data_IF_328107691690
#
_entry.id   IF_328107691690
#
_cell.length_a   1.000
_cell.length_b   1.000
_cell.length_c   1.000
_cell.angle_alpha   90.00
_cell.angle_beta   90.00
_cell.angle_gamma   90.00
#
_symmetry.space_group_name_H-M   'P 1'
#
loop_
_entity.id
_entity.type
_entity.pdbx_description
1 polymer ?
#
# COMPACT_ATOMS: atom_id res chain seq x y z
N UNK A 1 9.64 0.78 6.97
CA UNK A 1 8.83 -0.04 6.34
C UNK A 1 9.60 -0.55 5.24
N UNK A 2 10.16 0.11 4.39
CA UNK A 2 11.39 -0.24 3.03
C UNK A 2 12.23 -1.62 3.65
N UNK A 3 12.15 -1.61 4.84
CA UNK A 3 12.99 -3.39 5.19
C UNK A 3 12.56 -4.49 5.05
N UNK A 4 10.73 -4.23 5.09
CA UNK A 4 9.47 -5.33 4.60
C UNK A 4 9.41 -5.65 3.55
N UNK A 5 9.47 -4.80 2.43
CA UNK A 5 9.08 -4.83 1.05
C UNK A 5 10.57 -5.48 0.36
N UNK A 6 11.68 -4.90 0.64
CA UNK A 6 13.13 -5.63 0.25
C UNK A 6 13.06 -7.13 1.01
N UNK A 7 12.04 -7.15 1.84
CA UNK A 7 11.81 -8.37 2.36
C UNK A 7 11.16 -9.62 1.61
N UNK A 8 10.66 -9.27 0.59
CA UNK A 8 9.76 -10.42 0.08
C UNK A 8 10.75 -11.08 -1.28
N UNK A 9 11.46 -10.23 -2.13
CA UNK A 9 12.73 -11.04 -2.11
C UNK A 9 14.23 -11.39 -2.03
N UNK A 10 14.06 -10.70 -0.97
CA UNK A 10 14.90 -11.29 0.41
C UNK A 10 14.64 -12.53 1.30
N UNK A 11 13.21 -12.66 1.77
CA UNK A 11 13.05 -14.14 2.18
C UNK A 11 12.76 -14.96 1.22
N UNK A 12 12.33 -15.06 0.20
CA UNK A 12 12.48 -15.89 -0.83
C UNK A 12 13.86 -16.30 -1.30
N UNK A 13 14.91 -15.42 -0.82
CA UNK A 13 16.47 -16.07 -1.36
C UNK A 13 17.22 -16.85 -0.48
N UNK A 14 16.26 -16.34 1.07
CA UNK A 14 16.40 -16.94 2.52
C UNK A 14 15.89 -18.65 2.61
N UNK A 15 14.56 -18.67 2.15
CA UNK A 15 14.08 -19.76 1.69
C UNK A 15 14.16 -20.68 0.26
N UNK A 16 14.98 -20.65 -0.67
CA UNK A 16 15.39 -21.55 -1.16
C UNK A 16 17.04 -20.25 -2.12
N UNK A 17 18.16 -20.72 -1.75
CA UNK A 17 19.75 -20.36 -2.46
C UNK A 17 19.12 -20.61 -4.24
N UNK A 18 18.02 -21.66 -4.41
CA UNK A 18 18.56 -21.79 -6.03
C UNK A 18 17.47 -20.54 -6.33
N UNK A 19 18.18 -19.73 -7.69
CA UNK A 19 17.47 -19.09 -8.50
C UNK A 19 16.31 -19.31 -9.59
N UNK A 20 16.49 -20.56 -9.77
CA UNK A 20 15.64 -21.17 -10.35
C UNK A 20 14.09 -21.15 -9.97
N UNK A 21 14.28 -21.58 -8.41
CA UNK A 21 12.92 -22.04 -7.24
C UNK A 21 12.61 -20.37 -7.15
N UNK A 22 13.75 -19.63 -6.85
CA UNK A 22 13.34 -17.72 -6.23
C UNK A 22 12.37 -17.25 -7.25
N UNK A 23 12.68 -17.15 -8.67
CA UNK A 23 12.14 -17.04 -9.91
C UNK A 23 10.36 -17.47 -10.20
N UNK A 24 10.57 -19.30 -9.67
CA UNK A 24 9.19 -19.82 -9.84
C UNK A 24 8.30 -19.45 -8.96
N UNK A 25 8.65 -18.58 -7.59
CA UNK A 25 8.05 -18.71 -6.61
C UNK A 25 7.47 -16.68 -7.15
N UNK A 26 8.32 -16.21 -7.39
CA UNK A 26 8.24 -14.58 -7.96
C UNK A 26 7.02 -14.66 -9.28
N UNK A 27 7.30 -16.06 -9.86
CA UNK A 27 6.01 -16.04 -11.04
C UNK A 27 4.74 -16.35 -10.72
N UNK A 28 4.48 -17.24 -9.62
CA UNK A 28 3.35 -17.50 -8.75
C UNK A 28 2.73 -16.61 -8.06
N UNK A 29 3.24 -16.14 -7.39
CA UNK A 29 2.71 -14.68 -6.53
C UNK A 29 2.15 -13.71 -7.65
N UNK A 30 2.66 -13.53 -8.51
CA UNK A 30 2.36 -12.39 -9.86
C UNK A 30 0.85 -13.07 -10.45
N UNK A 31 0.63 -14.57 -10.76
CA UNK A 31 -0.59 -15.17 -11.02
C UNK A 31 -1.55 -14.63 -9.63
N UNK A 32 -0.72 -15.07 -8.33
CA UNK A 32 -1.88 -14.89 -7.12
C UNK A 32 -2.79 -13.61 -7.61
N UNK A 33 -1.95 -12.47 -7.77
CA UNK A 33 -2.44 -10.97 -7.62
C UNK A 33 -3.51 -11.57 -8.77
N UNK A 34 -3.73 -11.52 -10.40
CA UNK A 34 -4.04 -11.44 -11.07
C UNK A 34 -4.90 -12.46 -10.49
N UNK A 35 -5.27 -13.58 -10.31
CA UNK A 35 -6.39 -14.69 -9.63
C UNK A 35 -7.10 -13.54 -8.75
N UNK A 36 -6.81 -13.07 -8.09
CA UNK A 36 -7.29 -12.18 -6.73
C UNK A 36 -8.28 -10.79 -7.75
N UNK A 37 -7.49 -10.20 -8.32
CA UNK A 37 -7.81 -9.34 -9.15
C UNK A 37 -9.32 -9.29 -10.11
N UNK A 38 -9.02 -10.75 -10.92
CA UNK A 38 -9.90 -10.96 -11.61
C UNK A 38 -11.20 -11.78 -11.15
N UNK A 39 -11.26 -12.36 -9.67
CA UNK A 39 -12.18 -12.91 -8.86
C UNK A 39 -12.84 -11.37 -8.36
N UNK A 40 -12.80 -9.90 -8.60
CA UNK A 40 -13.18 -8.63 -8.05
C UNK A 40 -12.98 -8.37 -6.60
N UNK A 41 -11.68 -9.52 -6.03
CA UNK A 41 -11.09 -9.24 -4.48
C UNK A 41 -10.24 -8.13 -4.12
N UNK A 42 -10.16 -7.34 -5.32
CA UNK A 42 -9.54 -5.87 -4.54
C UNK A 42 -10.62 -5.11 -3.81
N UNK A 43 -11.82 -5.07 -4.96
CA UNK A 43 -13.04 -4.32 -4.77
C UNK A 43 -13.11 -5.11 -2.35
N UNK A 44 -13.45 -6.07 -2.58
CA UNK A 44 -13.73 -7.02 -1.25
C UNK A 44 -13.00 -6.42 -0.19
N UNK A 45 -11.42 -6.63 -0.83
CA UNK A 45 -10.04 -5.68 -0.14
C UNK A 45 -10.67 -4.37 0.65
N UNK A 46 -10.91 -3.22 -0.28
CA UNK A 46 -11.01 -1.69 0.43
C UNK A 46 -12.51 -2.05 1.26
N UNK A 47 -13.30 -2.85 0.89
CA UNK A 47 -14.34 -3.02 2.06
C UNK A 47 -13.98 -2.82 3.36
N UNK A 48 -12.60 -4.21 2.95
CA UNK A 48 -12.36 -4.59 4.13
C UNK A 48 -11.64 -3.92 5.30
N UNK A 49 -10.64 -3.08 4.17
CA UNK A 49 -9.79 -1.97 4.85
C UNK A 49 -10.72 -0.86 6.10
N UNK A 50 -12.14 -0.64 5.67
CA UNK A 50 -13.14 0.18 6.11
C UNK A 50 -13.73 -0.75 7.51
N UNK A 51 -13.31 -1.96 7.69
CA UNK A 51 -14.21 -2.55 8.72
C UNK A 51 -13.92 -1.81 9.97
N UNK A 52 -14.76 -2.05 11.01
CA UNK A 52 -14.92 -1.50 12.29
C UNK A 52 -13.27 -2.06 12.84
N UNK A 53 -13.16 -3.65 12.57
CA UNK A 53 -11.91 -4.47 13.28
C UNK A 53 -10.56 -3.79 12.97
N UNK A 54 -10.04 -3.25 13.86
CA UNK A 54 -8.39 -2.96 13.36
C UNK A 54 -7.58 -3.79 13.03
N UNK A 55 -7.55 -5.27 13.13
CA UNK A 55 -7.09 -6.33 12.31
C UNK A 55 -7.33 -6.19 11.03
N UNK A 56 -8.90 -6.13 10.93
CA UNK A 56 -9.26 -7.05 9.42
C UNK A 56 -8.69 -5.77 8.55
N UNK A 57 -8.71 -4.10 9.27
CA UNK A 57 -8.54 -2.99 8.40
C UNK A 57 -6.65 -3.15 8.07
N UNK A 58 -6.01 -3.98 8.76
CA UNK A 58 -4.40 -4.03 9.17
C UNK A 58 -4.34 -4.98 7.77
N UNK A 59 -4.91 -6.00 7.58
CA UNK A 59 -4.35 -7.15 7.15
C UNK A 59 -4.83 -6.63 5.24
N UNK A 60 -6.08 -6.45 5.35
CA UNK A 60 -6.61 -5.29 4.18
C UNK A 60 -5.72 -4.97 3.29
N UNK A 61 -5.00 -3.24 4.31
CA UNK A 61 -3.88 -2.46 3.55
C UNK A 61 -2.64 -3.48 3.42
N UNK A 62 -2.10 -4.21 4.32
CA UNK A 62 -1.08 -5.05 4.20
C UNK A 62 -0.83 -5.74 2.68
N UNK A 63 -2.36 -6.31 2.62
CA UNK A 63 -2.54 -7.19 1.54
C UNK A 63 -2.70 -6.61 -0.17
N UNK A 64 -3.50 -5.46 0.32
CA UNK A 64 -3.28 -4.41 -0.59
C UNK A 64 -2.04 -3.82 -1.14
N UNK A 65 -1.16 -3.70 -0.21
CA UNK A 65 0.22 -3.31 -0.61
C UNK A 65 1.37 -4.59 -1.09
N UNK A 66 1.31 -5.46 -0.74
CA UNK A 66 1.79 -6.55 -1.00
C UNK A 66 1.34 -6.77 -2.68
N UNK A 67 0.11 -6.86 -2.82
CA UNK A 67 -0.68 -6.56 -4.66
C UNK A 67 0.61 -5.56 -5.30
N UNK A 68 0.41 -4.38 -5.19
CA UNK A 68 0.44 -3.41 -5.44
C UNK A 68 2.04 -3.43 -5.78
N UNK A 69 2.91 -4.06 -4.67
CA UNK A 69 4.07 -4.28 -5.06
C UNK A 69 4.98 -5.44 -5.90
N UNK A 70 3.75 -6.56 -5.87
CA UNK A 70 3.92 -7.30 -6.74
C UNK A 70 3.72 -7.31 -7.97
N UNK A 71 2.61 -6.98 -8.58
CA UNK A 71 2.37 -6.42 -9.99
C UNK A 71 1.36 -5.11 -9.73
N UNK A 72 1.88 -4.08 -9.81
CA UNK A 72 1.07 -3.08 -10.21
C UNK A 72 0.45 -2.99 -11.49
N UNK A 73 0.90 -3.01 -12.40
CA UNK A 73 -0.34 -2.88 -13.48
C UNK A 73 -1.38 -3.88 -13.47
N UNK A 74 -1.49 -4.97 -12.93
CA UNK A 74 -2.84 -5.98 -12.28
C UNK A 74 -3.50 -5.02 -11.67
N UNK A 75 -3.38 -4.52 -10.85
CA UNK A 75 -4.42 -3.25 -9.59
C UNK A 75 -4.08 -2.07 -10.10
N UNK A 76 -3.71 -1.38 -10.79
CA UNK A 76 -3.80 -0.19 -10.87
C UNK A 76 -5.02 0.32 -11.25
N UNK A 77 -5.27 -0.45 -12.11
CA UNK A 77 -6.88 0.24 -12.96
C UNK A 77 -8.12 -0.45 -11.75
N UNK A 78 -7.97 -1.30 -11.43
CA UNK A 78 -9.01 -1.94 -9.98
C UNK A 78 -8.55 -0.63 -8.64
N UNK A 79 -7.56 -0.45 -8.81
CA UNK A 79 -7.81 0.46 -7.48
C UNK A 79 -7.87 2.16 -7.60
N UNK A 80 -8.02 2.41 -9.08
CA UNK A 80 -8.24 3.56 -9.33
C UNK A 80 -10.06 3.42 -9.78
N UNK A 81 -10.66 2.07 -10.39
CA UNK A 81 -12.06 2.24 -10.39
C UNK A 81 -13.00 1.81 -8.92
N UNK A 82 -12.03 0.93 -8.06
CA UNK A 82 -12.73 1.12 -7.00
C UNK A 82 -12.17 2.07 -5.80
N UNK A 83 -11.80 3.27 -6.20
CA UNK A 83 -11.39 4.63 -5.43
C UNK A 83 -10.65 4.77 -4.37
N UNK A 84 -9.57 3.36 -4.65
CA UNK A 84 -8.96 2.86 -2.98
C UNK A 84 -8.07 4.69 -2.67
N UNK A 85 -7.45 5.38 -3.54
CA UNK A 85 -7.51 6.33 -3.17
C UNK A 85 -7.80 7.51 -2.22
N UNK A 86 -9.10 7.61 -2.22
CA UNK A 86 -10.08 8.41 -1.97
C UNK A 86 -10.47 7.98 -0.78
N UNK A 87 -10.69 6.09 -0.12
CA UNK A 87 -10.78 5.63 0.93
C UNK A 87 -9.22 5.47 1.65
N UNK A 88 -8.36 5.88 1.57
CA UNK A 88 -6.71 5.87 2.27
C UNK A 88 -6.85 7.17 2.57
N UNK A 89 -7.45 8.42 2.07
CA UNK A 89 -7.41 9.51 2.24
C UNK A 89 -8.22 10.00 3.51
N UNK A 90 -9.64 9.51 3.39
CA UNK A 90 -10.63 9.43 4.70
C UNK A 90 -9.87 8.83 5.70
N UNK A 91 -9.20 7.27 6.20
CA UNK A 91 -8.84 6.48 7.05
C UNK A 91 -7.47 7.49 7.30
N UNK A 92 -6.69 7.99 6.84
CA UNK A 92 -5.86 9.15 6.90
C UNK A 92 -6.04 10.48 7.75
N UNK A 93 -7.48 11.10 7.42
CA UNK A 93 -8.11 11.90 7.87
C UNK A 93 -9.21 11.96 9.56
N UNK A 94 -9.53 10.69 9.68
CA UNK A 94 -10.00 9.73 10.87
C UNK A 94 -9.37 10.07 11.85
N UNK A 95 -10.01 11.49 12.79
CA UNK A 95 -9.15 11.63 14.01
C UNK A 95 -8.94 10.19 14.81
N UNK A 96 -10.23 9.29 14.90
CA UNK A 96 -10.12 8.02 16.00
C UNK A 96 -9.67 7.10 15.26
N UNK A 97 -9.05 6.93 14.12
CA UNK A 97 -8.80 5.83 13.35
C UNK A 97 -7.56 5.18 14.59
N UNK A 98 -7.10 4.07 14.45
CA UNK A 98 -5.78 4.05 15.64
C UNK A 98 -4.74 3.69 14.81
N UNK A 99 -3.65 3.96 15.56
CA UNK A 99 -2.31 5.07 14.93
C UNK A 99 -1.44 3.84 13.99
N UNK A 100 -1.77 2.40 13.96
CA UNK A 100 -1.11 1.54 13.48
C UNK A 100 -1.93 1.39 11.88
N UNK A 101 -3.09 1.53 11.72
CA UNK A 101 -3.89 1.69 10.74
C UNK A 101 -3.56 2.47 9.72
N UNK A 102 -3.20 4.50 10.44
CA UNK A 102 -2.66 5.60 9.80
C UNK A 102 -1.39 5.16 9.10
N UNK A 103 -0.47 4.34 9.79
CA UNK A 103 0.76 3.95 9.90
C UNK A 103 0.85 2.70 8.38
N UNK A 104 -0.08 1.47 8.65
CA UNK A 104 0.00 0.75 7.42
C UNK A 104 -1.01 1.26 6.00
N UNK A 105 -1.78 2.74 6.58
CA UNK A 105 -2.30 3.56 5.05
C UNK A 105 -1.47 3.96 4.65
N UNK A 106 -0.16 4.89 5.37
CA UNK A 106 0.74 5.89 4.71
C UNK A 106 1.62 4.70 4.04
N UNK A 107 1.84 3.32 4.44
CA UNK A 107 2.90 2.43 4.00
C UNK A 107 2.31 2.16 2.41
N UNK A 108 0.82 1.99 2.28
CA UNK A 108 0.18 1.54 1.28
C UNK A 108 0.56 2.90 0.21
N UNK A 109 0.63 4.04 0.66
CA UNK A 109 0.55 5.12 -0.20
C UNK A 109 1.77 5.11 -0.41
N UNK A 110 2.85 5.01 0.08
CA UNK A 110 4.26 4.45 -0.37
C UNK A 110 4.59 3.82 -1.67
N UNK A 111 3.83 2.71 -1.35
CA UNK A 111 4.07 1.52 -2.58
C UNK A 111 3.20 1.89 -3.72
N UNK A 112 2.02 2.41 -3.75
CA UNK A 112 1.03 2.99 -5.25
C UNK A 112 2.39 4.30 -5.48
N UNK A 113 2.77 5.08 -4.85
CA UNK A 113 3.72 6.46 -5.73
C UNK A 113 4.81 5.34 -6.66
N UNK A 114 4.83 4.18 -7.32
CA UNK A 114 5.35 4.02 -8.12
C UNK A 114 4.74 4.20 -9.35
N UNK A 115 3.49 3.78 -9.49
CA UNK A 115 2.41 3.72 -10.37
C UNK A 115 2.43 5.84 -10.64
N UNK A 116 1.94 5.97 -12.03
CA UNK A 116 2.40 7.93 -13.10
C UNK A 116 0.94 7.71 -12.29
N UNK A 117 -0.16 7.04 -13.08
CA UNK A 117 -1.56 7.24 -13.05
C UNK A 117 -2.00 7.29 -11.37
N UNK A 118 -1.69 6.81 -10.33
CA UNK A 118 -2.31 6.77 -9.22
C UNK A 118 -1.69 7.63 -8.51
N UNK A 119 -0.59 8.18 -8.89
CA UNK A 119 0.80 9.57 -8.36
C UNK A 119 -0.09 10.80 -8.60
N UNK A 120 -0.80 11.07 -10.14
CA UNK A 120 -2.02 12.03 -10.64
C UNK A 120 -3.50 12.08 -9.86
N UNK A 121 -4.04 10.94 -9.67
CA UNK A 121 -4.95 10.77 -8.71
C UNK A 121 -4.74 11.36 -7.15
N UNK A 122 -3.64 11.02 -6.53
CA UNK A 122 -3.21 11.23 -5.16
C UNK A 122 -3.26 12.87 -5.09
N UNK A 123 -2.35 13.56 -5.85
CA UNK A 123 -2.57 14.68 -6.36
C UNK A 123 -3.67 15.65 -6.72
N UNK A 124 -4.43 14.95 -7.36
CA UNK A 124 -5.77 15.45 -6.90
C UNK A 124 -6.82 15.65 -6.11
N UNK A 125 -6.53 14.37 -5.31
CA UNK A 125 -7.12 14.35 -4.08
C UNK A 125 -6.19 15.35 -2.68
N UNK A 126 -5.07 15.87 -3.22
CA UNK A 126 -4.75 16.49 -2.50
C UNK A 126 -4.31 15.92 -1.21
N UNK A 127 -3.56 14.67 -1.46
CA UNK A 127 -2.85 13.79 -0.59
C UNK A 127 -1.74 14.05 0.12
N UNK A 128 -1.08 14.95 -0.27
CA UNK A 128 0.19 15.48 0.05
C UNK A 128 -0.13 16.69 1.52
N UNK A 129 -1.29 17.69 1.21
CA UNK A 129 -1.79 18.06 1.96
C UNK A 129 -1.85 17.13 3.94
N UNK A 130 -2.57 16.26 3.91
CA UNK A 130 -3.18 15.12 4.78
C UNK A 130 -2.22 14.38 5.13
N UNK A 131 -0.50 14.25 4.18
CA UNK A 131 0.28 13.53 4.82
C UNK A 131 1.08 14.71 5.33
N UNK A 132 1.03 15.91 5.26
CA UNK A 132 1.77 17.01 5.58
C UNK A 132 1.34 17.27 7.21
N UNK A 133 -0.18 17.09 7.34
CA UNK A 133 -0.68 17.16 8.41
C UNK A 133 -0.35 16.10 9.75
N UNK A 134 -0.32 15.09 8.96
CA UNK A 134 0.70 13.77 9.93
C UNK A 134 1.48 13.98 10.27
N UNK A 135 3.31 14.60 9.46
CA UNK A 135 4.31 14.80 9.61
C UNK A 135 4.12 15.31 11.10
N UNK A 136 2.88 16.41 11.50
CA UNK A 136 3.20 16.80 12.66
C UNK A 136 2.54 16.19 14.05
N UNK A 137 2.36 14.73 13.58
CA UNK A 137 1.52 14.25 14.69
C UNK A 137 2.28 13.60 15.95
N UNK A 138 1.86 13.50 17.21
CA UNK A 138 2.39 13.11 18.70
C UNK A 138 2.72 12.06 18.54
N UNK A 139 2.27 11.07 17.60
CA UNK A 139 3.43 9.77 17.65
C UNK A 139 4.31 9.93 16.46
N UNK A 140 5.65 10.19 17.15
CA UNK A 140 7.20 10.02 16.19
C UNK A 140 7.18 9.43 15.35
N UNK A 141 7.05 7.92 14.92
CA UNK A 141 7.08 6.71 14.30
C UNK A 141 6.13 6.97 13.22
N UNK A 142 5.12 7.86 13.30
CA UNK A 142 3.95 7.81 11.88
C UNK A 142 4.01 9.30 11.31
N UNK A 143 4.52 10.12 12.41
CA UNK A 143 5.29 11.25 11.61
C UNK A 143 6.39 11.27 10.63
N UNK A 144 7.33 10.78 11.59
CA UNK A 144 8.54 10.38 10.22
C UNK A 144 8.21 9.51 8.94
N UNK A 145 7.20 8.77 9.36
CA UNK A 145 6.72 7.73 8.02
C UNK A 145 5.92 8.80 6.65
N UNK A 146 5.21 9.49 7.36
CA UNK A 146 4.53 10.70 6.64
C UNK A 146 5.81 11.42 5.96
N UNK A 147 6.52 11.87 6.85
CA UNK A 147 7.66 12.87 5.72
C UNK A 147 8.04 12.27 4.84
N UNK A 148 8.31 10.53 5.17
CA UNK A 148 9.54 9.55 3.83
C UNK A 148 8.22 9.72 2.93
N UNK A 149 7.13 9.57 3.64
CA UNK A 149 6.21 9.71 1.86
C UNK A 149 5.37 10.68 1.25
N UNK A 150 5.88 11.88 1.65
CA UNK A 150 6.08 13.36 1.21
C UNK A 150 7.80 13.29 0.15
N UNK A 151 8.60 12.99 1.22
CA UNK A 151 9.68 12.70 0.03
C UNK A 151 9.71 11.94 -1.08
N UNK A 152 9.07 10.54 -0.92
CA UNK A 152 8.87 10.00 -2.14
C UNK A 152 8.17 10.64 -3.20
N UNK A 153 6.69 11.25 -2.44
CA UNK A 153 6.35 11.94 -3.68
C UNK A 153 6.55 13.02 -4.41
N UNK A 154 7.85 13.67 -3.82
CA UNK A 154 8.54 14.83 -4.44
C UNK A 154 9.60 13.94 -5.00
N UNK A 155 10.77 13.12 -5.33
CA UNK A 155 11.49 13.00 -5.75
C UNK A 155 11.35 12.15 -6.93
N UNK A 156 9.61 11.93 -7.72
CA UNK A 156 9.51 11.70 -8.65
C UNK A 156 9.03 12.12 -9.79
N UNK A 157 9.29 13.85 -9.40
CA UNK A 157 8.85 14.70 -10.41
C UNK A 157 9.58 15.40 -11.87
#
# INVERSE_FOLDING_TARGET
MVSRLLGASAALYILSPSPSLTLTVSLLLVEVVKAVTRAEGVQHLISMAMNEHVIMQNEALVALAIASTIDIDAVEEPFMSAGLLSTLQQMLEDPVAAVEVKFSTVGLVCSLANSVELRSQMEALALRETLGKLSNHGNTKLASQADTALTILAETS
#
